data_IF_608461109433
#
_entry.id   IF_608461109433
#
_cell.length_a   1.000
_cell.length_b   1.000
_cell.length_c   1.000
_cell.angle_alpha   90.00
_cell.angle_beta   90.00
_cell.angle_gamma   90.00
#
_symmetry.space_group_name_H-M   'P 1'
#
loop_
_entity.id
_entity.type
_entity.pdbx_description
1 polymer ?
#
# COMPACT_ATOMS: atom_id res chain seq x y z
N UNK A 1 13.31 -9.05 -20.06
CA UNK A 1 13.95 -7.41 -19.11
C UNK A 1 13.61 -7.93 -17.70
N UNK A 2 15.05 -7.90 -17.05
CA UNK A 2 15.74 -8.13 -16.18
C UNK A 2 14.05 -7.51 -15.20
N UNK A 3 13.58 -8.50 -13.99
CA UNK A 3 12.73 -8.09 -12.91
C UNK A 3 13.66 -8.12 -11.32
N UNK A 4 13.38 -7.37 -10.49
CA UNK A 4 14.02 -8.14 -9.10
C UNK A 4 13.23 -7.91 -8.54
N UNK A 5 13.05 -8.86 -7.64
CA UNK A 5 11.88 -9.15 -6.71
C UNK A 5 13.13 -9.05 -5.20
N UNK A 6 11.80 -8.29 -4.45
CA UNK A 6 12.80 -8.05 -3.96
C UNK A 6 11.69 -8.23 -2.38
N UNK A 7 12.41 -8.97 -1.26
CA UNK A 7 11.62 -10.20 -0.53
C UNK A 7 12.39 -9.26 0.90
N UNK A 8 11.72 -8.90 1.79
CA UNK A 8 11.93 -8.06 3.50
C UNK A 8 11.81 -9.16 4.05
N UNK A 9 12.73 -9.74 4.91
CA UNK A 9 12.94 -11.28 5.67
C UNK A 9 12.84 -10.57 7.72
N UNK A 10 11.70 -10.89 8.60
CA UNK A 10 12.01 -10.72 9.53
C UNK A 10 11.11 -11.59 10.26
N UNK A 11 11.96 -12.66 10.98
CA UNK A 11 11.12 -13.71 11.81
C UNK A 11 10.13 -14.22 10.90
N UNK A 12 10.36 -15.30 9.74
CA UNK A 12 9.37 -15.43 8.68
C UNK A 12 10.27 -17.25 8.56
N UNK A 13 10.25 -17.14 9.25
CA UNK A 13 10.97 -19.19 9.17
C UNK A 13 9.84 -20.42 8.61
N UNK A 14 8.43 -19.98 9.06
CA UNK A 14 7.70 -20.78 8.37
C UNK A 14 7.19 -20.56 7.40
N UNK A 15 7.57 -19.13 6.22
CA UNK A 15 6.73 -18.64 5.52
C UNK A 15 7.26 -18.53 3.94
N UNK A 16 8.72 -18.44 4.42
CA UNK A 16 9.62 -17.70 3.31
C UNK A 16 10.08 -18.97 2.81
N UNK A 17 10.43 -19.91 2.78
CA UNK A 17 10.35 -20.85 1.62
C UNK A 17 9.59 -20.99 0.39
N UNK A 18 8.10 -21.43 0.85
CA UNK A 18 6.84 -21.41 0.11
C UNK A 18 7.36 -19.85 -1.26
N UNK A 19 7.29 -18.79 0.00
CA UNK A 19 7.51 -17.22 -0.89
C UNK A 19 8.60 -17.32 -1.86
N UNK A 20 9.69 -17.87 -1.65
CA UNK A 20 10.86 -18.18 -2.80
C UNK A 20 10.62 -18.95 -3.31
N UNK A 21 10.30 -19.71 -3.31
CA UNK A 21 9.79 -20.88 -4.19
C UNK A 21 8.65 -20.75 -5.36
N UNK A 22 7.61 -19.46 -4.42
CA UNK A 22 6.46 -18.72 -5.76
C UNK A 22 7.13 -17.82 -6.97
N UNK A 23 8.36 -17.61 -6.31
CA UNK A 23 9.36 -16.85 -7.26
C UNK A 23 9.98 -17.75 -8.06
N UNK A 24 10.73 -18.46 -7.79
CA UNK A 24 11.62 -19.26 -8.67
C UNK A 24 10.86 -20.30 -9.69
N UNK A 25 9.53 -20.87 -9.20
CA UNK A 25 8.48 -20.84 -9.82
C UNK A 25 7.93 -20.31 -11.06
N UNK A 26 8.18 -19.01 -11.19
CA UNK A 26 7.47 -18.03 -12.07
C UNK A 26 8.04 -18.67 -13.89
N UNK A 27 6.62 -18.44 -14.53
CA UNK A 27 7.22 -18.84 -15.98
C UNK A 27 7.77 -17.91 -16.65
N UNK A 28 8.40 -17.07 -15.89
CA UNK A 28 9.20 -15.74 -16.55
C UNK A 28 10.77 -16.04 -16.06
N UNK A 29 12.29 -16.27 -16.91
CA UNK A 29 13.10 -16.75 -15.98
C UNK A 29 14.07 -15.24 -16.01
N UNK A 30 13.99 -14.49 -16.19
CA UNK A 30 15.02 -13.41 -15.83
C UNK A 30 14.46 -12.47 -15.24
N UNK A 31 14.86 -13.10 -13.82
CA UNK A 31 14.64 -12.84 -12.40
C UNK A 31 15.86 -12.82 -11.69
N UNK A 32 15.92 -11.54 -10.69
CA UNK A 32 16.84 -11.68 -9.61
C UNK A 32 15.91 -11.59 -8.14
N UNK A 33 16.47 -12.30 -7.49
CA UNK A 33 15.29 -12.72 -6.29
C UNK A 33 16.60 -11.77 -4.86
N UNK A 34 16.48 -10.75 -4.55
CA UNK A 34 16.75 -10.20 -3.64
C UNK A 34 16.25 -10.10 -2.19
N UNK A 35 16.83 -11.34 -1.41
CA UNK A 35 15.88 -11.69 0.20
C UNK A 35 17.11 -10.42 1.10
N UNK A 36 16.09 -9.82 1.94
CA UNK A 36 16.94 -8.87 2.80
C UNK A 36 16.08 -9.33 4.48
N UNK A 37 17.41 -9.93 5.27
CA UNK A 37 17.61 -10.69 6.58
C UNK A 37 17.15 -9.19 7.25
N UNK A 38 16.25 -8.62 7.79
CA UNK A 38 16.52 -7.56 8.58
C UNK A 38 16.18 -8.05 10.06
N UNK A 39 17.03 -8.36 10.60
CA UNK A 39 17.46 -8.64 12.40
C UNK A 39 16.99 -9.65 12.48
N UNK A 40 16.32 -11.16 12.05
CA UNK A 40 15.86 -11.89 12.31
C UNK A 40 16.69 -13.05 13.49
N UNK A 41 15.93 -13.58 14.40
CA UNK A 41 16.10 -14.20 15.48
C UNK A 41 15.89 -15.50 15.49
N UNK A 42 15.40 -16.05 14.35
CA UNK A 42 14.88 -17.49 14.08
C UNK A 42 15.67 -18.24 13.14
N UNK A 43 14.83 -19.09 12.69
CA UNK A 43 15.87 -20.09 11.53
C UNK A 43 15.51 -19.01 10.32
N UNK A 44 14.98 -17.64 10.02
CA UNK A 44 14.94 -17.09 8.70
C UNK A 44 16.35 -17.23 8.14
N UNK A 45 17.02 -16.62 8.61
CA UNK A 45 18.61 -16.45 7.81
C UNK A 45 19.33 -17.64 7.39
N UNK A 46 19.35 -18.64 7.70
CA UNK A 46 19.92 -19.96 7.62
C UNK A 46 19.19 -20.24 6.37
N UNK A 47 17.81 -20.22 6.44
CA UNK A 47 16.93 -20.55 4.71
C UNK A 47 17.05 -19.76 3.97
N UNK A 48 17.54 -18.62 4.37
CA UNK A 48 17.82 -17.40 3.12
C UNK A 48 19.38 -18.05 2.13
N UNK A 49 20.19 -18.22 2.98
CA UNK A 49 21.64 -18.65 3.20
C UNK A 49 22.09 -20.25 2.38
N UNK A 50 20.98 -20.79 2.58
CA UNK A 50 20.59 -21.78 1.85
C UNK A 50 19.75 -22.14 0.16
N UNK A 51 18.90 -21.16 0.25
CA UNK A 51 18.40 -20.56 -1.26
C UNK A 51 19.81 -19.74 -2.08
N UNK A 52 20.39 -19.18 -1.42
CA UNK A 52 21.58 -18.10 -1.84
C UNK A 52 22.59 -19.16 -2.07
N UNK A 53 23.15 -20.68 -1.82
CA UNK A 53 23.60 -21.33 -2.34
C UNK A 53 23.38 -22.37 -3.23
N UNK A 54 22.35 -22.77 -3.26
CA UNK A 54 21.08 -23.64 -4.12
C UNK A 54 21.28 -22.82 -5.27
N UNK A 55 20.49 -21.91 -5.40
CA UNK A 55 20.58 -21.04 -6.70
C UNK A 55 21.58 -19.84 -6.75
N UNK A 56 23.23 -19.81 -6.94
CA UNK A 56 23.95 -18.90 -7.14
C UNK A 56 23.81 -18.03 -8.10
N UNK A 57 23.76 -16.94 -7.79
CA UNK A 57 23.23 -15.51 -8.72
C UNK A 57 22.19 -15.12 -9.29
N UNK A 58 21.13 -15.70 -8.68
CA UNK A 58 19.79 -15.88 -8.59
C UNK A 58 19.19 -15.37 -7.22
N UNK A 59 19.30 -15.67 -6.22
CA UNK A 59 19.20 -15.59 -5.09
C UNK A 59 20.44 -14.89 -4.30
N UNK A 60 20.04 -13.36 -4.11
CA UNK A 60 20.70 -12.68 -3.16
C UNK A 60 19.99 -12.70 -1.56
N UNK A 61 21.42 -12.47 -0.85
CA UNK A 61 20.70 -12.41 0.85
C UNK A 61 21.62 -10.90 0.75
N UNK A 62 20.95 -10.43 1.56
CA UNK A 62 21.57 -9.12 2.29
C UNK A 62 21.09 -8.81 3.72
N UNK A 63 21.98 -7.89 4.27
CA UNK A 63 21.16 -7.68 5.33
C UNK A 63 20.89 -6.31 5.67
N UNK A 64 20.11 -5.71 6.21
CA UNK A 64 19.39 -4.50 6.83
C UNK A 64 19.66 -4.26 8.32
N UNK A 65 20.49 -3.78 9.32
CA UNK A 65 20.43 -3.46 10.75
C UNK A 65 19.47 -2.43 11.05
N UNK A 66 19.34 -1.55 10.09
CA UNK A 66 17.94 -0.77 10.37
C UNK A 66 16.85 -1.38 10.88
N UNK A 67 15.80 -1.51 11.76
CA UNK A 67 14.44 -2.33 11.57
C UNK A 67 13.39 -1.33 11.25
N UNK A 68 12.56 -2.57 9.99
CA UNK A 68 11.40 -1.69 9.75
C UNK A 68 11.53 -2.44 8.07
N UNK A 69 10.18 -2.65 7.70
CA UNK A 69 10.17 -3.12 6.40
C UNK A 69 10.70 -2.16 5.36
N UNK A 70 10.32 -0.77 5.45
CA UNK A 70 10.87 0.36 4.41
C UNK A 70 12.08 0.25 4.72
N UNK A 71 13.01 -0.11 5.33
CA UNK A 71 14.38 -0.05 5.39
C UNK A 71 14.90 -1.42 4.63
N UNK A 72 14.76 -2.62 4.51
CA UNK A 72 14.83 -3.19 4.36
C UNK A 72 14.71 -3.78 2.39
N UNK A 73 13.16 -2.86 2.48
CA UNK A 73 12.98 -2.49 1.26
C UNK A 73 13.94 -1.63 0.13
N UNK A 74 14.63 -0.48 1.36
CA UNK A 74 14.97 0.47 0.36
C UNK A 74 16.48 -0.07 0.15
N UNK A 75 17.14 -0.89 1.02
CA UNK A 75 17.87 -1.93 0.81
C UNK A 75 18.08 -2.52 -0.65
N UNK A 76 16.82 -3.47 -0.96
CA UNK A 76 16.81 -4.29 -1.61
C UNK A 76 17.20 -3.40 -3.31
N UNK A 77 15.87 -1.89 -3.02
CA UNK A 77 16.23 -1.22 -3.91
C UNK A 77 17.88 -0.93 -4.80
N UNK A 78 18.55 -0.71 -3.65
CA UNK A 78 19.84 -0.17 -4.31
C UNK A 78 20.26 -1.36 -4.96
N UNK A 79 20.23 -2.77 -3.94
CA UNK A 79 20.78 -3.86 -4.85
C UNK A 79 20.32 -3.68 -6.59
N UNK A 80 19.00 -3.95 -6.55
CA UNK A 80 17.96 -4.32 -7.68
C UNK A 80 18.98 -3.65 -8.79
N UNK A 81 18.78 -4.73 -10.01
CA UNK A 81 19.48 -4.56 -11.36
C UNK A 81 18.27 -4.51 -12.35
N UNK A 82 17.24 -4.80 -12.09
CA UNK A 82 16.06 -5.15 -13.23
C UNK A 82 15.72 -3.79 -13.07
N UNK A 83 14.77 -3.94 -14.46
CA UNK A 83 13.78 -2.76 -15.17
C UNK A 83 12.30 -2.61 -14.16
N UNK A 84 12.31 -3.36 -13.83
CA UNK A 84 10.89 -3.54 -12.87
C UNK A 84 11.34 -4.23 -11.57
N UNK A 85 10.93 -3.61 -10.29
CA UNK A 85 10.96 -4.12 -9.39
C UNK A 85 9.35 -4.60 -9.07
N UNK A 86 9.72 -5.89 -8.17
CA UNK A 86 8.09 -6.92 -7.78
C UNK A 86 8.83 -6.44 -6.38
N UNK A 87 7.95 -5.74 -5.36
CA UNK A 87 8.13 -5.82 -4.10
C UNK A 87 6.92 -7.39 -3.53
N UNK A 88 7.75 -8.55 -2.74
CA UNK A 88 7.12 -9.36 -2.34
C UNK A 88 7.22 -9.58 -0.28
N UNK A 89 5.96 -9.33 0.02
CA UNK A 89 5.93 -9.96 1.48
C UNK A 89 6.52 -11.43 1.69
N UNK A 90 7.21 -11.53 2.68
CA UNK A 90 7.92 -13.21 2.61
C UNK A 90 6.61 -14.17 3.21
N UNK A 91 5.47 -13.82 3.70
CA UNK A 91 4.48 -14.61 3.81
C UNK A 91 3.47 -14.47 2.78
N UNK A 92 3.86 -14.24 1.46
CA UNK A 92 2.47 -14.08 0.53
C UNK A 92 3.51 -14.76 -0.62
N UNK A 93 2.25 -15.00 -1.64
CA UNK A 93 2.59 -15.79 -2.63
C UNK A 93 2.11 -15.33 -4.14
N UNK A 94 3.12 -15.34 -5.21
CA UNK A 94 2.89 -15.09 -6.93
C UNK A 94 2.50 -16.49 -7.05
N UNK A 95 1.50 -16.41 -8.24
CA UNK A 95 0.72 -17.62 -8.84
C UNK A 95 2.01 -17.45 -10.47
N UNK A 96 2.10 -18.54 -11.14
CA UNK A 96 3.60 -19.11 -11.61
C UNK A 96 3.53 -17.79 -12.92
N UNK A 97 2.17 -17.20 -13.38
CA UNK A 97 1.80 -16.39 -14.69
C UNK A 97 2.44 -14.94 -14.42
N UNK A 98 2.39 -14.61 -12.96
CA UNK A 98 2.29 -13.04 -12.48
C UNK A 98 3.48 -12.07 -13.22
N UNK A 99 4.75 -12.93 -13.22
CA UNK A 99 5.58 -11.84 -13.99
C UNK A 99 5.92 -11.68 -15.57
N UNK A 100 5.55 -12.53 -15.93
CA UNK A 100 5.40 -13.11 -17.52
C UNK A 100 3.99 -11.97 -18.02
N UNK A 101 3.45 -12.38 -16.90
CA UNK A 101 1.66 -11.42 -17.34
C UNK A 101 2.01 -10.07 -17.59
N UNK A 102 2.63 -9.40 -16.15
CA UNK A 102 2.58 -8.11 -16.19
C UNK A 102 3.76 -7.47 -16.99
N UNK A 103 5.04 -8.03 -16.67
CA UNK A 103 5.93 -7.65 -18.20
C UNK A 103 5.42 -7.67 -19.69
N UNK A 104 4.53 -8.34 -19.77
CA UNK A 104 4.31 -8.44 -20.90
C UNK A 104 3.10 -7.07 -21.03
N UNK A 105 2.00 -6.90 -20.29
CA UNK A 105 1.33 -5.93 -20.09
C UNK A 105 1.71 -4.87 -20.00
N UNK A 106 3.49 -4.50 -19.33
CA UNK A 106 3.77 -2.82 -19.01
C UNK A 106 4.06 -2.69 -20.71
N UNK A 107 4.39 -3.10 -21.78
CA UNK A 107 4.68 -3.32 -23.29
C UNK A 107 3.66 -2.41 -23.71
N UNK A 108 2.39 -2.97 -23.46
CA UNK A 108 1.37 -1.87 -23.55
C UNK A 108 1.48 -0.24 -23.83
N UNK A 109 2.28 0.01 -22.50
CA UNK A 109 2.02 1.61 -22.29
C UNK A 109 3.79 1.29 -21.77
N UNK A 110 4.49 2.22 -22.68
CA UNK A 110 6.19 2.40 -22.47
C UNK A 110 6.47 3.58 -21.40
N UNK A 111 5.51 4.61 -20.87
CA UNK A 111 5.65 5.62 -20.30
C UNK A 111 4.90 4.83 -18.64
N UNK A 112 4.53 3.37 -18.61
CA UNK A 112 4.15 2.79 -17.15
C UNK A 112 5.00 3.15 -16.17
N UNK A 113 4.62 4.22 -14.67
CA UNK A 113 5.78 4.17 -13.87
C UNK A 113 5.37 3.22 -12.58
N UNK A 114 4.26 2.37 -12.72
CA UNK A 114 3.47 0.87 -12.10
C UNK A 114 2.30 0.58 -12.71
N UNK A 115 2.50 -0.56 -12.37
CA UNK A 115 1.12 -1.72 -12.54
C UNK A 115 0.61 -1.63 -11.30
N UNK A 116 -1.16 -1.01 -10.92
CA UNK A 116 -1.76 -1.35 -9.85
C UNK A 116 -2.35 -2.94 -10.66
N UNK A 117 -2.11 -3.71 -9.48
CA UNK A 117 -3.43 -5.55 -9.86
C UNK A 117 -3.98 -5.65 -8.65
N UNK A 118 -4.86 -6.47 -9.14
CA UNK A 118 -5.85 -7.14 -8.60
C UNK A 118 -4.88 -8.19 -7.22
N UNK A 119 -5.21 -8.57 -6.65
CA UNK A 119 -4.75 -9.58 -5.69
C UNK A 119 -6.15 -10.45 -5.06
N UNK A 120 -5.46 -12.11 -4.75
CA UNK A 120 -6.40 -13.15 -3.76
C UNK A 120 -6.06 -12.14 -2.15
N UNK A 121 -6.95 -12.49 -1.00
CA UNK A 121 -6.41 -12.29 0.12
C UNK A 121 -7.15 -13.65 0.88
N UNK A 122 -5.93 -14.52 1.16
CA UNK A 122 -6.30 -16.31 1.86
C UNK A 122 -6.15 -15.43 3.59
N UNK A 123 -7.86 -15.81 4.15
CA UNK A 123 -8.10 -15.70 5.77
C UNK A 123 -7.36 -16.93 6.40
N UNK A 124 -7.32 -16.90 7.75
CA UNK A 124 -7.03 -17.61 8.75
C UNK A 124 -7.44 -18.63 8.72
N UNK A 125 -8.72 -19.08 8.35
CA UNK A 125 -10.06 -19.79 7.87
C UNK A 125 -9.59 -20.83 6.83
N UNK A 126 -8.84 -20.11 6.02
CA UNK A 126 -8.53 -20.91 4.55
C UNK A 126 -9.57 -20.10 3.46
N UNK A 127 -10.30 -19.24 3.35
CA UNK A 127 -11.59 -18.43 2.59
C UNK A 127 -10.52 -17.99 2.24
N UNK A 128 -10.55 -17.64 0.91
CA UNK A 128 -10.03 -16.70 -0.85
C UNK A 128 -10.93 -15.21 -0.69
N UNK A 129 -10.54 -14.45 -0.74
CA UNK A 129 -11.47 -13.74 -1.07
C UNK A 129 -10.68 -12.91 -2.49
N UNK A 130 -11.79 -12.40 -3.62
CA UNK A 130 -10.95 -12.01 -4.41
C UNK A 130 -10.95 -9.84 -4.74
N UNK A 131 -10.29 -9.73 -4.55
CA UNK A 131 -9.79 -8.05 -4.84
C UNK A 131 -9.69 -7.59 -6.00
N UNK A 132 -10.25 -7.41 -6.93
CA UNK A 132 -10.82 -7.21 -8.39
C UNK A 132 -10.34 -5.62 -8.22
N UNK A 133 -9.51 -5.21 -9.18
CA UNK A 133 -9.19 -3.25 -9.26
C UNK A 133 -9.74 -3.35 -10.77
N UNK A 134 -10.44 -1.79 -10.66
CA UNK A 134 -11.11 -1.58 -11.76
C UNK A 134 -10.66 -0.50 -12.10
N UNK A 135 -9.95 -0.14 -13.58
CA UNK A 135 -9.40 1.12 -13.97
C UNK A 135 -10.38 2.29 -13.37
N UNK A 136 -9.80 3.49 -12.83
CA UNK A 136 -10.26 4.15 -12.13
C UNK A 136 -9.32 5.72 -12.19
N UNK A 137 -9.87 6.77 -11.79
CA UNK A 137 -8.81 7.79 -11.16
C UNK A 137 -7.63 7.27 -9.97
N UNK A 138 -6.19 7.60 -10.53
CA UNK A 138 -5.36 7.24 -9.90
C UNK A 138 -5.26 7.38 -8.18
N UNK A 139 -5.62 9.26 -7.60
CA UNK A 139 -5.58 9.86 -6.74
C UNK A 139 -7.35 9.25 -6.11
N UNK A 140 -8.16 8.89 -6.67
CA UNK A 140 -9.53 8.60 -6.05
C UNK A 140 -9.43 6.76 -5.95
N UNK A 141 -8.56 6.49 -6.63
CA UNK A 141 -8.16 4.95 -6.38
C UNK A 141 -7.53 4.80 -5.12
N UNK A 142 -6.49 5.45 -5.13
CA UNK A 142 -5.49 4.94 -4.11
C UNK A 142 -6.09 6.21 -2.67
N UNK A 143 -6.79 7.03 -2.64
CA UNK A 143 -7.81 7.68 -1.63
C UNK A 143 -8.69 6.69 -0.73
N UNK A 144 -8.58 5.76 -1.92
CA UNK A 144 -9.99 4.44 -1.12
C UNK A 144 -9.56 3.11 -0.96
N UNK A 145 -7.93 3.07 -0.97
CA UNK A 145 -6.93 1.60 -1.11
C UNK A 145 -7.27 0.91 -1.88
N UNK A 146 -7.72 0.99 -3.21
CA UNK A 146 -7.91 0.61 -4.68
C UNK A 146 -6.82 0.53 -5.64
N UNK A 147 -5.49 1.10 -5.26
CA UNK A 147 -5.04 1.13 -5.65
C UNK A 147 -3.75 0.22 -5.87
N UNK A 148 -4.01 -0.82 -6.17
CA UNK A 148 -3.48 -2.53 -5.71
C UNK A 148 -2.94 -2.22 -4.04
N UNK A 149 -2.04 -3.14 -4.03
CA UNK A 149 -1.39 -3.71 -2.66
C UNK A 149 0.18 -3.85 -3.18
N UNK A 150 1.13 -3.67 -2.56
CA UNK A 150 2.73 -3.44 -2.35
C UNK A 150 2.45 -5.11 -3.17
N UNK A 151 2.14 -5.97 -2.43
CA UNK A 151 3.12 -7.78 -3.15
C UNK A 151 2.52 -7.39 -4.64
N UNK A 152 1.45 -7.13 -5.09
CA UNK A 152 0.37 -7.58 -6.10
C UNK A 152 1.21 -6.38 -7.23
N UNK A 153 1.23 -5.57 -6.89
CA UNK A 153 1.58 -4.14 -7.90
C UNK A 153 3.18 -4.55 -8.59
N UNK A 154 3.50 -3.79 -9.75
CA UNK A 154 5.30 -4.23 -10.51
C UNK A 154 5.25 -2.64 -10.67
N UNK A 155 6.66 -2.00 -9.92
CA UNK A 155 7.04 -0.50 -10.13
C UNK A 155 8.03 -0.79 -10.89
N UNK A 156 8.49 0.25 -11.83
CA UNK A 156 9.19 1.11 -12.52
C UNK A 156 10.57 1.23 -11.88
N UNK A 157 11.84 0.95 -11.69
CA UNK A 157 12.86 1.10 -11.10
C UNK A 157 13.41 2.11 -10.62
N UNK A 158 13.29 2.88 -11.90
CA UNK A 158 13.73 4.43 -11.85
C UNK A 158 12.63 5.26 -11.15
N UNK A 159 11.32 5.17 -11.09
CA UNK A 159 10.03 5.75 -11.19
C UNK A 159 10.10 5.53 -9.38
N UNK A 160 10.57 4.25 -8.91
CA UNK A 160 10.56 4.16 -7.69
C UNK A 160 12.06 5.06 -6.67
N UNK A 161 12.99 4.80 -7.98
CA UNK A 161 14.48 5.76 -7.32
C UNK A 161 14.28 7.05 -7.36
N UNK A 162 13.96 7.84 -8.51
CA UNK A 162 13.48 9.11 -8.63
C UNK A 162 12.72 9.86 -7.12
N UNK A 163 11.90 8.97 -6.92
CA UNK A 163 11.12 9.49 -5.20
C UNK A 163 11.67 8.90 -3.99
N UNK A 164 13.13 8.51 -4.09
CA UNK A 164 14.19 8.08 -2.88
C UNK A 164 13.10 7.02 -2.20
N UNK A 165 12.45 6.29 -2.91
CA UNK A 165 12.33 4.85 -2.36
C UNK A 165 11.17 5.23 -1.12
N UNK A 166 11.45 3.61 0.27
CA UNK A 166 10.06 3.65 0.58
C UNK A 166 10.67 4.79 2.12
N UNK A 167 9.30 5.12 2.75
CA UNK A 167 9.60 6.26 3.52
C UNK A 167 10.24 5.61 5.23
N UNK A 168 11.11 5.43 5.72
CA UNK A 168 11.54 4.62 6.67
C UNK A 168 11.26 5.15 7.92
N UNK A 169 10.47 6.41 8.02
CA UNK A 169 9.82 7.10 9.48
C UNK A 169 8.34 6.84 9.32
N UNK A 170 7.59 5.99 8.65
CA UNK A 170 6.17 5.64 8.61
C UNK A 170 6.14 4.70 9.50
N UNK A 171 5.36 4.22 10.47
CA UNK A 171 5.37 2.69 10.84
C UNK A 171 3.80 1.99 10.00
N UNK A 172 2.82 2.76 9.75
CA UNK A 172 1.90 2.26 8.82
C UNK A 172 1.42 3.28 7.38
N UNK A 173 0.44 2.65 6.57
CA UNK A 173 -0.10 3.39 5.00
C UNK A 173 1.67 3.84 4.47
N UNK A 174 2.38 3.00 4.62
CA UNK A 174 3.89 2.99 3.55
C UNK A 174 3.64 2.86 2.57
N UNK A 175 2.98 2.21 2.02
CA UNK A 175 2.23 1.90 0.57
C UNK A 175 1.46 2.53 0.10
N UNK A 176 0.49 3.51 0.75
CA UNK A 176 -0.08 4.61 0.01
C UNK A 176 0.68 5.57 -0.27
N UNK A 177 1.92 5.95 1.12
CA UNK A 177 2.45 6.95 0.75
C UNK A 177 3.60 6.87 -0.79
N UNK A 178 4.47 5.66 -0.33
CA UNK A 178 4.88 5.33 -1.65
C UNK A 178 4.25 5.74 -3.22
N UNK A 179 2.86 4.90 -3.07
CA UNK A 179 2.06 5.29 -4.65
C UNK A 179 1.62 6.71 -4.44
N UNK A 180 1.86 7.55 -3.13
CA UNK A 180 1.14 8.89 -3.12
C UNK A 180 2.57 9.97 -3.81
N UNK A 181 3.51 9.61 -3.58
CA UNK A 181 4.60 10.18 -4.20
C UNK A 181 5.25 9.83 -5.26
N UNK A 182 4.64 8.43 -6.20
CA UNK A 182 4.72 8.09 -6.98
C UNK A 182 4.07 9.02 -8.35
N UNK A 183 2.48 9.53 -7.77
CA UNK A 183 1.38 10.07 -8.47
C UNK A 183 1.73 11.48 -8.46
N UNK A 184 2.57 12.04 -7.32
CA UNK A 184 2.95 13.56 -7.09
C UNK A 184 4.12 14.08 -8.40
N UNK A 185 4.76 12.88 -8.72
CA UNK A 185 5.50 12.54 -9.70
C UNK A 185 5.27 11.92 -10.96
N UNK A 186 4.01 12.46 -11.13
CA UNK A 186 3.01 12.19 -12.23
C UNK A 186 3.33 11.00 -12.81
N UNK A 187 3.57 10.19 -12.37
CA UNK A 187 3.78 8.52 -12.71
C UNK A 187 2.70 8.08 -13.40
N UNK A 188 2.79 7.76 -14.52
CA UNK A 188 1.51 7.23 -15.43
C UNK A 188 1.24 5.77 -14.74
N UNK A 189 0.05 5.41 -14.67
CA UNK A 189 -0.44 4.16 -13.55
C UNK A 189 -1.28 2.94 -14.75
N UNK A 190 -0.74 2.06 -15.03
CA UNK A 190 -1.99 1.12 -15.58
C UNK A 190 -2.36 -0.15 -14.69
N UNK A 191 -3.94 -0.26 -15.17
CA UNK A 191 -4.76 -1.49 -14.11
C UNK A 191 -5.01 -2.43 -14.00
N UNK A 192 -4.60 -3.28 -13.77
CA UNK A 192 -3.82 -4.89 -14.03
C UNK A 192 -5.47 -5.70 -13.27
N UNK A 193 -6.52 -6.26 -13.96
CA UNK A 193 -7.71 -6.64 -13.26
C UNK A 193 -7.36 -8.20 -12.98
N UNK A 194 -6.30 -8.79 -12.83
CA UNK A 194 -5.85 -10.10 -13.26
C UNK A 194 -5.45 -10.12 -11.38
N UNK A 195 -5.96 -11.56 -10.55
CA UNK A 195 -5.33 -11.57 -9.15
C UNK A 195 -4.73 -12.57 -9.69
N UNK A 196 -2.92 -12.22 -9.90
CA UNK A 196 -1.88 -13.11 -9.50
C UNK A 196 -1.22 -13.01 -8.31
N UNK A 197 -1.75 -12.00 -7.07
CA UNK A 197 -1.03 -12.20 -5.86
C UNK A 197 -1.93 -13.13 -4.89
N UNK A 198 -1.03 -13.80 -4.27
CA UNK A 198 -1.95 -14.35 -2.74
C UNK A 198 -1.13 -13.62 -1.54
N UNK A 199 -1.99 -12.36 -0.69
CA UNK A 199 -2.00 -12.20 0.32
C UNK A 199 -2.45 -12.87 1.49
N UNK A 200 -1.22 -13.23 2.44
CA UNK A 200 -1.69 -14.17 3.29
C UNK A 200 -1.98 -13.72 4.53
N UNK A 201 -2.93 -13.71 5.46
CA UNK A 201 -3.46 -13.26 6.47
C UNK A 201 -2.90 -14.10 7.79
N UNK A 202 -2.21 -13.77 9.06
CA UNK A 202 -1.40 -14.28 9.79
C UNK A 202 -1.93 -13.86 11.66
N UNK A 203 -2.09 -15.37 12.43
CA UNK A 203 -2.87 -14.83 13.62
C UNK A 203 -1.98 -13.67 14.38
N UNK A 204 -0.64 -13.18 14.18
CA UNK A 204 0.39 -12.54 14.50
C UNK A 204 1.16 -11.86 13.94
N UNK A 205 1.69 -11.06 14.22
CA UNK A 205 3.42 -10.36 13.62
C UNK A 205 3.28 -9.47 12.82
N UNK A 206 1.79 -9.29 12.19
CA UNK A 206 1.61 -8.40 11.05
C UNK A 206 1.26 -6.71 11.36
N UNK A 207 1.77 -5.85 10.78
CA UNK A 207 2.14 -4.58 10.63
C UNK A 207 0.62 -4.03 10.92
N UNK A 208 -0.34 -4.17 10.56
CA UNK A 208 -1.89 -3.55 10.69
C UNK A 208 -2.11 -4.30 11.96
N UNK A 209 -1.81 -5.07 12.19
CA UNK A 209 -2.06 -5.84 14.26
C UNK A 209 -1.64 -4.83 15.21
N UNK A 210 -0.72 -3.88 15.26
CA UNK A 210 0.24 -3.40 15.72
C UNK A 210 -0.78 -1.73 16.19
N UNK A 211 -1.38 -1.43 17.33
CA UNK A 211 -1.48 -0.16 17.68
C UNK A 211 -2.76 0.58 16.87
N UNK A 212 -3.54 0.21 16.88
CA UNK A 212 -5.11 0.23 15.44
C UNK A 212 -5.19 1.81 15.48
N UNK A 213 -5.01 2.39 16.86
CA UNK A 213 -5.89 3.72 16.54
C UNK A 213 -4.46 4.60 15.84
N UNK A 214 -3.04 4.49 16.38
CA UNK A 214 -2.25 5.46 16.15
C UNK A 214 -2.30 4.76 14.02
N UNK A 215 -2.36 3.98 13.92
CA UNK A 215 -2.23 3.25 12.33
C UNK A 215 -3.67 4.02 11.36
N UNK A 216 -4.68 4.62 12.32
CA UNK A 216 -5.99 4.86 11.92
C UNK A 216 -5.87 6.56 11.57
N UNK A 217 -4.81 7.44 12.90
CA UNK A 217 -4.51 8.86 12.73
C UNK A 217 -3.31 8.70 11.65
N UNK A 218 -2.61 8.32 11.32
CA UNK A 218 -1.31 7.89 10.40
C UNK A 218 -2.26 7.77 8.81
N UNK A 219 -3.41 7.06 8.78
CA UNK A 219 -3.91 6.70 7.96
C UNK A 219 -4.92 7.76 7.38
N UNK A 220 -5.68 8.64 8.07
CA UNK A 220 -6.36 9.66 7.70
C UNK A 220 -5.39 11.14 7.16
N UNK A 221 -4.12 11.31 8.55
CA UNK A 221 -3.40 12.46 8.11
C UNK A 221 -2.77 12.45 6.23
N UNK A 222 -2.74 10.82 6.12
CA UNK A 222 -2.06 10.46 4.64
C UNK A 222 -3.17 10.89 3.74
N UNK A 223 -4.21 11.06 3.57
CA UNK A 223 -5.24 11.58 3.00
C UNK A 223 -5.37 12.85 2.99
N UNK A 224 -5.50 13.98 4.23
CA UNK A 224 -5.38 15.10 4.19
C UNK A 224 -4.32 15.75 3.30
N UNK A 225 -3.05 15.01 3.45
CA UNK A 225 -2.02 15.35 2.76
C UNK A 225 -2.33 14.99 1.02
N UNK A 226 -2.91 13.73 0.66
CA UNK A 226 -3.46 13.98 -0.65
C UNK A 226 -4.49 15.58 -0.69
N UNK A 227 -5.47 15.43 -0.01
CA UNK A 227 -6.50 16.29 -0.35
C UNK A 227 -5.90 17.70 -0.47
N UNK A 228 -4.56 18.37 0.43
CA UNK A 228 -3.86 19.46 0.40
C UNK A 228 -3.14 19.62 -1.16
N UNK A 229 -2.33 18.50 -1.45
CA UNK A 229 -1.80 18.27 -2.67
C UNK A 229 -2.48 18.85 -3.76
N UNK A 230 -3.75 18.15 -3.84
CA UNK A 230 -5.19 18.52 -4.96
C UNK A 230 -5.54 19.62 -4.92
N UNK A 231 -5.85 20.44 -4.28
CA UNK A 231 -5.94 21.59 -3.78
C UNK A 231 -4.73 22.41 -4.24
N UNK A 232 -3.64 22.03 -4.03
CA UNK A 232 -2.73 23.35 -4.18
C UNK A 232 -1.80 22.94 -6.05
N UNK A 233 -2.12 21.91 -5.88
CA UNK A 233 -1.12 21.36 -7.52
C UNK A 233 -2.15 21.09 -8.63
N UNK A 234 -3.64 20.37 -8.43
CA UNK A 234 -4.22 20.25 -9.51
C UNK A 234 -6.00 20.93 -9.34
N UNK A 235 -5.68 22.40 -8.79
CA UNK A 235 -6.90 22.94 -8.56
C UNK A 235 -8.27 22.63 -9.47
N UNK A 236 -8.49 22.61 -10.83
CA UNK A 236 -9.53 22.54 -11.50
C UNK A 236 -9.94 21.06 -11.40
N UNK A 237 -9.41 20.17 -11.28
CA UNK A 237 -9.28 18.78 -10.86
C UNK A 237 -10.43 18.43 -9.71
N UNK A 238 -9.47 19.45 -8.59
CA UNK A 238 -10.36 19.37 -7.46
C UNK A 238 -10.97 19.88 -7.14
N UNK A 239 -11.59 21.06 -7.60
CA UNK A 239 -13.05 21.58 -7.40
C UNK A 239 -14.16 20.87 -8.27
N UNK A 240 -13.83 20.07 -9.24
CA UNK A 240 -14.92 18.95 -9.93
C UNK A 240 -15.00 18.10 -8.81
N UNK A 241 -14.13 17.64 -8.25
CA UNK A 241 -14.23 15.94 -7.32
C UNK A 241 -14.07 16.29 -5.63
N UNK A 242 -13.87 17.60 -5.38
CA UNK A 242 -13.60 17.78 -4.01
C UNK A 242 -14.86 17.63 -3.25
N UNK A 243 -15.81 17.12 -3.25
CA UNK A 243 -17.59 16.50 -2.92
C UNK A 243 -17.14 15.01 -2.81
N UNK A 244 -16.64 14.17 -3.44
CA UNK A 244 -15.96 12.67 -3.19
C UNK A 244 -14.79 12.54 -1.76
N UNK A 245 -14.07 13.58 -2.16
CA UNK A 245 -12.46 13.52 -1.11
C UNK A 245 -13.14 13.81 0.25
N UNK A 246 -14.15 15.25 0.48
CA UNK A 246 -14.79 15.32 1.91
C UNK A 246 -15.38 14.49 2.25
N UNK A 247 -16.51 13.63 1.40
CA UNK A 247 -17.60 12.64 2.00
C UNK A 247 -16.62 11.43 2.63
N UNK A 248 -15.80 11.04 1.71
CA UNK A 248 -15.05 10.04 2.26
C UNK A 248 -13.86 10.80 3.73
N UNK A 249 -13.31 11.59 3.68
CA UNK A 249 -12.88 12.24 5.22
C UNK A 249 -13.45 12.09 5.99
N UNK A 250 -14.94 12.76 6.02
CA UNK A 250 -15.78 12.80 7.12
C UNK A 250 -16.51 11.64 7.72
N UNK A 251 -16.27 10.27 6.71
CA UNK A 251 -16.79 9.35 7.16
C UNK A 251 -15.18 8.77 7.69
N UNK A 252 -14.50 9.02 7.73
CA UNK A 252 -12.91 8.45 8.66
C UNK A 252 -12.96 8.89 9.56
N UNK A 253 -13.02 10.51 9.82
CA UNK A 253 -13.20 11.40 11.07
C UNK A 253 -14.50 10.78 11.64
N UNK A 254 -15.21 10.19 11.62
CA UNK A 254 -15.65 9.52 12.79
C UNK A 254 -15.12 8.19 13.43
N UNK A 255 -14.24 7.60 12.50
CA UNK A 255 -13.75 6.45 13.37
C UNK A 255 -13.07 6.98 14.37
N UNK A 256 -12.36 8.32 13.82
CA UNK A 256 -11.35 9.30 15.25
C UNK A 256 -12.22 9.24 16.42
N UNK A 257 -13.42 10.19 15.98
CA UNK A 257 -14.12 10.67 16.99
C UNK A 257 -14.33 9.70 17.68
N UNK A 258 -14.72 8.50 17.56
CA UNK A 258 -14.87 6.97 18.57
C UNK A 258 -13.84 7.06 19.89
N UNK A 259 -12.69 7.51 19.55
CA UNK A 259 -11.78 7.37 20.44
C UNK A 259 -10.92 8.75 20.34
N UNK A 260 -11.24 9.50 19.94
CA UNK A 260 -10.25 10.77 20.11
C UNK A 260 -10.97 11.91 19.13
N UNK A 261 -12.25 12.44 19.97
CA UNK A 261 -13.11 13.77 19.09
C UNK A 261 -12.20 14.90 18.88
N UNK A 262 -11.34 15.55 20.29
CA UNK A 262 -10.66 16.94 20.29
C UNK A 262 -10.07 16.61 18.81
N UNK A 263 -9.32 15.77 18.31
CA UNK A 263 -8.80 15.55 17.25
C UNK A 263 -9.28 15.41 16.01
N UNK A 264 -10.32 14.80 16.21
CA UNK A 264 -11.26 14.54 15.11
C UNK A 264 -11.56 16.50 14.49
N UNK A 265 -12.09 17.05 14.91
CA UNK A 265 -12.95 18.28 15.64
C UNK A 265 -11.45 19.33 14.60
N UNK A 266 -10.50 18.97 14.71
CA UNK A 266 -9.21 20.11 14.94
C UNK A 266 -9.12 19.64 13.78
N UNK A 267 -9.55 18.27 13.04
CA UNK A 267 -8.84 17.85 11.53
C UNK A 267 -10.04 18.18 10.68
N UNK A 268 -11.62 18.39 10.92
CA UNK A 268 -12.68 18.37 10.43
C UNK A 268 -12.36 20.15 10.26
N UNK A 269 -11.96 20.85 11.36
CA UNK A 269 -11.82 22.50 11.67
C UNK A 269 -10.63 23.21 10.20
N UNK A 270 -9.49 22.28 10.10
CA UNK A 270 -8.68 22.46 9.59
C UNK A 270 -8.68 22.66 7.76
N UNK A 271 -9.40 21.56 7.78
CA UNK A 271 -9.53 20.94 6.09
C UNK A 271 -10.98 21.26 5.89
N UNK A 272 -11.70 21.31 5.94
CA UNK A 272 -13.10 21.19 5.44
C UNK A 272 -13.67 22.18 5.69
N UNK A 273 -14.52 23.10 4.17
CA UNK A 273 -14.71 24.27 4.55
C UNK A 273 -15.89 24.32 4.98
N UNK A 274 -16.12 26.03 5.48
CA UNK A 274 -16.96 26.26 6.66
C UNK A 274 -18.61 26.10 5.95
N UNK A 275 -18.68 25.71 4.97
CA UNK A 275 -20.14 25.67 4.24
C UNK A 275 -20.41 24.21 3.93
N UNK A 276 -19.57 23.31 3.69
CA UNK A 276 -19.55 22.20 4.14
C UNK A 276 -20.61 20.93 4.34
N UNK A 277 -21.31 20.26 3.56
CA UNK A 277 -22.49 19.44 3.52
C UNK A 277 -22.30 18.24 3.58
N UNK A 278 -22.51 17.37 4.81
CA UNK A 278 -21.84 16.35 4.59
C UNK A 278 -22.81 15.65 4.26
N UNK A 279 -24.29 15.37 3.87
CA UNK A 279 -25.54 14.57 3.90
C UNK A 279 -25.94 15.03 2.60
N UNK A 280 -26.83 14.13 2.08
CA UNK A 280 -27.52 14.13 0.38
C UNK A 280 -28.83 14.94 1.21
N UNK A 281 -29.16 14.74 2.41
CA UNK A 281 -30.41 15.44 2.47
C UNK A 281 -30.35 16.45 3.27
N UNK A 282 -30.94 17.73 2.86
CA UNK A 282 -30.63 18.96 3.03
C UNK A 282 -31.58 19.44 4.82
N UNK A 283 -32.53 18.48 5.32
CA UNK A 283 -32.62 18.40 6.78
C UNK A 283 -31.26 17.88 7.83
N UNK A 284 -30.75 16.89 7.31
CA UNK A 284 -29.59 16.76 8.05
C UNK A 284 -28.34 17.53 7.89
N UNK A 285 -28.34 18.18 6.45
CA UNK A 285 -27.20 19.29 7.06
C UNK A 285 -27.37 20.27 7.54
N UNK A 286 -29.23 20.53 7.87
CA UNK A 286 -29.34 22.00 8.22
C UNK A 286 -28.90 21.40 10.26
N UNK A 287 -29.53 20.63 10.25
CA UNK A 287 -29.23 19.96 11.88
C UNK A 287 -27.97 19.88 11.96
N UNK A 288 -26.97 19.09 11.19
CA UNK A 288 -25.48 19.19 11.41
C UNK A 288 -24.71 20.84 11.54
N UNK A 289 -25.24 21.53 10.60
CA UNK A 289 -24.62 22.85 10.85
C UNK A 289 -25.45 23.58 11.85
N UNK A 290 -26.39 23.38 12.52
CA UNK A 290 -27.18 23.97 13.87
C UNK A 290 -26.29 23.53 15.03
N UNK A 291 -26.51 21.90 15.26
CA UNK A 291 -25.39 21.67 16.39
C UNK A 291 -24.31 21.20 16.16
N UNK A 292 -23.15 21.61 15.07
CA UNK A 292 -21.78 21.37 14.57
C UNK A 292 -21.34 20.28 14.80
N UNK A 293 -20.14 20.13 14.39
CA UNK A 293 -19.53 18.68 13.77
C UNK A 293 -19.66 17.90 15.21
N UNK A 294 -18.75 18.54 16.62
CA UNK A 294 -18.87 18.06 18.11
C UNK A 294 -20.18 17.47 18.78
N UNK A 295 -20.82 18.25 18.50
CA UNK A 295 -22.69 17.61 19.26
C UNK A 295 -22.88 16.26 18.17
N UNK A 296 -22.94 16.86 16.32
CA UNK A 296 -23.36 15.68 15.90
C UNK A 296 -22.42 14.24 15.89
N UNK A 297 -21.00 14.60 16.08
CA UNK A 297 -20.32 13.28 16.36
C UNK A 297 -20.41 12.32 17.89
N UNK A 298 -20.81 13.16 19.08
CA UNK A 298 -21.22 12.93 20.52
C UNK A 298 -22.81 11.93 19.94
N UNK A 299 -23.57 12.22 19.49
CA UNK A 299 -25.12 12.01 19.48
C UNK A 299 -24.53 10.72 18.91
N UNK A 300 -23.73 10.41 17.63
CA UNK A 300 -23.92 9.39 16.62
C UNK A 300 -22.93 8.36 17.56
N UNK A 301 -21.68 8.40 18.39
CA UNK A 301 -20.93 7.42 19.08
C UNK A 301 -21.98 7.00 20.77
N UNK A 302 -23.64 7.15 20.99
CA UNK A 302 -24.12 6.91 21.56
C UNK A 302 -25.26 6.10 21.01
N UNK A 303 -25.46 6.04 19.65
CA UNK A 303 -26.37 5.45 18.68
C UNK A 303 -25.53 4.21 18.66
N UNK A 304 -24.36 3.78 18.29
CA UNK A 304 -23.51 2.56 17.86
C UNK A 304 -22.74 2.01 19.33
#
# INVERSE_FOLDING_TARGET
MLVSVIIPCFNVQEYVSECIESVLGQNYQDLEIICIDNNSSDGTLNILQKYSTEFPGKVIVLKEPRKGAPAARNRGITAAKGKWIQFLDADDLLSPEKIAHQVTYSLQNEQAGFIAASFFKQRINGNIEEFILEKSDPFKALFVTKLGNTCANLFLTSSVRDIGGWNTDLKSSQETDLMFRLLQNKTVVLFDNLPYTTIRERESGQISQSNPNKNWIQYIELRFAILVYLKNNCSDYFEIEKAFYYQKLFLQLKKIASFDLKRAKNLYDTYFEKDYSPFKSNILNAFFKLIGFKAFMMLNNLRG
#
